data_IF_455544122576
#
_entry.id   IF_455544122576
#
_cell.length_a   1.000
_cell.length_b   1.000
_cell.length_c   1.000
_cell.angle_alpha   90.00
_cell.angle_beta   90.00
_cell.angle_gamma   90.00
#
_symmetry.space_group_name_H-M   'P 1'
#
loop_
_entity.id
_entity.type
_entity.pdbx_description
1 polymer ?
#
# COMPACT_ATOMS: atom_id res chain seq x y z
N UNK A 1 13.10 -8.68 23.54
CA UNK A 1 13.05 -8.94 22.38
C UNK A 1 11.60 -9.49 22.11
N UNK A 2 10.76 -8.44 22.00
CA UNK A 2 9.39 -8.67 21.98
C UNK A 2 8.94 -9.57 20.84
N UNK A 3 7.58 -10.42 20.93
CA UNK A 3 7.82 -11.60 20.18
C UNK A 3 7.00 -10.45 19.01
N UNK A 4 6.99 -11.29 18.01
CA UNK A 4 6.43 -10.73 16.46
C UNK A 4 4.69 -10.12 16.77
N UNK A 5 4.44 -11.48 17.33
CA UNK A 5 2.57 -11.48 17.70
C UNK A 5 2.33 -10.36 18.94
N UNK A 6 3.26 -9.58 19.77
CA UNK A 6 2.99 -9.07 21.08
C UNK A 6 3.18 -7.89 20.53
N UNK A 7 3.98 -7.77 19.23
CA UNK A 7 4.28 -5.92 18.50
C UNK A 7 2.38 -6.14 17.60
N UNK A 8 2.56 -7.42 17.26
CA UNK A 8 0.97 -7.05 16.30
C UNK A 8 -0.07 -6.70 17.00
N UNK A 9 0.14 -7.21 18.38
CA UNK A 9 -1.40 -7.50 19.44
C UNK A 9 -1.12 -5.94 19.87
N UNK A 10 -0.03 -5.18 20.32
CA UNK A 10 0.10 -3.92 20.55
C UNK A 10 0.19 -2.88 19.43
N UNK A 11 0.25 -3.39 18.09
CA UNK A 11 -0.34 -1.97 17.02
C UNK A 11 1.04 -1.56 16.71
N UNK A 12 1.75 -2.11 17.20
CA UNK A 12 3.66 -1.63 17.28
C UNK A 12 3.80 -2.10 15.72
N UNK A 13 3.12 -3.01 14.82
CA UNK A 13 3.30 -3.45 13.97
C UNK A 13 2.08 -3.18 13.01
N UNK A 14 2.37 -1.90 12.29
CA UNK A 14 1.19 -1.36 11.22
C UNK A 14 1.66 -0.89 9.52
N UNK A 15 1.59 -1.78 9.04
CA UNK A 15 2.56 -1.32 7.68
C UNK A 15 1.66 -0.56 7.12
N UNK A 16 0.72 -0.34 6.56
CA UNK A 16 -0.01 0.48 6.24
C UNK A 16 -0.03 1.88 6.41
N UNK A 17 0.48 2.56 7.94
CA UNK A 17 0.98 3.33 8.18
C UNK A 17 2.29 3.76 8.50
N UNK A 18 3.28 2.82 8.19
CA UNK A 18 4.45 3.26 8.26
C UNK A 18 5.31 3.50 6.71
N UNK A 19 4.52 2.64 5.76
CA UNK A 19 4.97 2.60 4.08
C UNK A 19 5.47 3.99 3.91
N UNK A 20 6.42 4.27 3.75
CA UNK A 20 7.18 5.78 3.26
C UNK A 20 7.78 5.44 1.82
N UNK A 21 7.07 5.41 0.69
CA UNK A 21 7.59 4.75 -0.75
C UNK A 21 9.14 6.16 -0.52
N UNK A 22 10.02 5.08 -0.92
CA UNK A 22 11.62 5.61 -1.38
C UNK A 22 11.86 6.19 -2.44
N UNK A 23 10.68 5.96 -3.40
CA UNK A 23 11.51 6.00 -4.68
C UNK A 23 11.35 7.58 -4.72
N UNK A 24 12.60 8.39 -5.31
CA UNK A 24 12.55 9.77 -5.18
C UNK A 24 12.00 10.20 -6.12
N UNK A 25 11.33 9.77 -6.78
CA UNK A 25 10.34 10.65 -8.03
C UNK A 25 8.85 10.71 -7.32
N UNK A 26 8.29 10.10 -6.01
CA UNK A 26 7.36 9.76 -5.52
C UNK A 26 6.96 10.93 -4.84
N UNK A 27 7.77 12.14 -4.54
CA UNK A 27 7.42 13.03 -3.53
C UNK A 27 7.21 14.25 -4.45
N UNK A 28 8.22 13.93 -5.15
CA UNK A 28 7.85 15.31 -7.13
C UNK A 28 6.50 15.28 -7.69
N UNK A 29 6.71 13.75 -7.74
CA UNK A 29 5.18 13.07 -8.56
C UNK A 29 3.72 13.94 -7.68
N UNK A 30 3.81 13.47 -6.68
CA UNK A 30 2.75 13.85 -5.64
C UNK A 30 2.55 15.35 -5.72
N UNK A 31 3.52 15.79 -5.24
CA UNK A 31 3.65 17.33 -5.38
C UNK A 31 2.64 18.14 -6.78
N UNK A 32 3.18 17.44 -7.70
CA UNK A 32 2.65 17.63 -9.22
C UNK A 32 1.46 17.48 -9.45
N UNK A 33 1.21 15.98 -8.39
CA UNK A 33 -0.67 15.76 -8.80
C UNK A 33 -1.67 16.61 -8.15
N UNK A 34 -0.83 17.82 -7.08
CA UNK A 34 -1.64 18.05 -6.49
C UNK A 34 -1.68 19.88 -6.57
N UNK A 35 -0.69 20.17 -7.67
CA UNK A 35 -0.34 21.40 -8.09
C UNK A 35 -0.99 21.40 -9.69
N UNK A 36 -1.40 20.74 -10.23
CA UNK A 36 -2.25 20.27 -11.62
C UNK A 36 -3.87 20.26 -10.92
N UNK A 37 -4.09 19.27 -9.80
CA UNK A 37 -6.19 19.71 -9.18
C UNK A 37 -5.92 20.57 -9.01
N UNK A 38 -5.10 21.39 -8.16
CA UNK A 38 -5.69 22.92 -7.89
C UNK A 38 -5.27 23.53 -8.80
N UNK A 39 -5.05 23.99 -9.75
CA UNK A 39 -4.39 24.81 -11.00
C UNK A 39 -6.03 24.85 -11.86
N UNK A 40 -6.58 23.05 -11.79
CA UNK A 40 -7.77 22.67 -12.72
C UNK A 40 -9.20 23.02 -11.86
N UNK A 41 -9.24 22.94 -10.51
CA UNK A 41 -10.08 23.62 -9.97
C UNK A 41 -10.68 25.34 -10.03
N UNK A 42 -9.66 26.12 -10.21
CA UNK A 42 -9.74 27.46 -10.02
C UNK A 42 -10.52 28.13 -11.20
N UNK A 43 -10.42 26.83 -12.44
CA UNK A 43 -10.84 26.78 -14.43
C UNK A 43 -12.48 26.00 -14.28
N UNK A 44 -12.87 25.37 -13.04
CA UNK A 44 -13.99 24.86 -13.16
C UNK A 44 -15.20 25.39 -12.70
N UNK A 45 -16.47 25.31 -13.11
CA UNK A 45 -17.68 25.42 -12.56
C UNK A 45 -17.82 24.39 -11.03
N UNK A 46 -18.70 25.20 -9.88
CA UNK A 46 -18.70 24.41 -8.70
C UNK A 46 -19.32 22.52 -9.25
N UNK A 47 -19.50 22.01 -10.25
CA UNK A 47 -20.48 20.84 -10.39
C UNK A 47 -18.89 20.14 -10.79
N UNK A 48 -18.54 20.74 -11.79
CA UNK A 48 -17.15 20.25 -12.63
C UNK A 48 -15.76 19.91 -11.30
N UNK A 49 -15.71 20.78 -10.32
CA UNK A 49 -14.76 20.81 -9.59
C UNK A 49 -15.13 19.48 -8.50
N UNK A 50 -16.62 19.51 -7.99
CA UNK A 50 -17.19 18.41 -6.89
C UNK A 50 -16.76 16.56 -8.06
N UNK A 51 -17.03 16.89 -9.56
CA UNK A 51 -16.88 15.72 -10.31
C UNK A 51 -15.26 15.22 -9.95
N UNK A 52 -14.23 16.10 -10.13
CA UNK A 52 -12.65 15.98 -10.06
C UNK A 52 -12.23 15.49 -8.99
N UNK A 53 -12.76 15.97 -7.70
CA UNK A 53 -12.60 15.43 -6.56
C UNK A 53 -12.86 14.09 -5.89
N UNK A 54 -14.32 13.61 -6.45
CA UNK A 54 -14.74 12.24 -6.78
C UNK A 54 -14.17 11.59 -7.32
N UNK A 55 -13.50 12.02 -8.62
CA UNK A 55 -12.80 11.05 -9.38
C UNK A 55 -11.14 10.95 -8.75
N UNK A 56 -10.72 12.13 -7.96
CA UNK A 56 -9.55 11.72 -7.11
C UNK A 56 -9.73 10.76 -6.05
N UNK A 57 -11.10 10.17 -5.39
CA UNK A 57 -11.32 9.69 -4.38
C UNK A 57 -11.75 8.37 -4.76
N UNK A 58 -12.47 7.89 -6.28
CA UNK A 58 -11.93 6.53 -6.72
C UNK A 58 -10.55 6.43 -7.43
N UNK A 59 -9.76 7.16 -7.54
CA UNK A 59 -8.44 6.94 -7.60
C UNK A 59 -7.75 6.39 -6.63
N UNK A 60 -8.41 7.03 -5.25
CA UNK A 60 -7.31 6.58 -4.01
C UNK A 60 -8.12 5.20 -3.65
N UNK A 61 -9.07 5.26 -3.88
CA UNK A 61 -9.72 3.63 -3.37
C UNK A 61 -9.63 2.38 -4.02
N UNK A 62 -9.64 2.84 -5.60
CA UNK A 62 -8.98 1.83 -6.44
C UNK A 62 -7.94 1.46 -6.40
N UNK A 63 -7.05 2.36 -5.92
CA UNK A 63 -5.14 2.37 -5.42
C UNK A 63 -5.26 1.70 -4.01
N UNK A 64 -5.83 1.82 -3.20
CA UNK A 64 -5.55 1.16 -2.06
C UNK A 64 -5.95 -0.42 -1.95
N UNK A 65 -7.37 -0.67 -2.87
CA UNK A 65 -7.68 -2.14 -3.17
C UNK A 65 -6.40 -3.02 -3.81
N UNK A 66 -5.93 -2.27 -4.70
CA UNK A 66 -4.84 -3.32 -5.30
C UNK A 66 -3.30 -3.34 -4.52
N UNK A 67 -3.38 -2.34 -4.06
CA UNK A 67 -2.44 -2.10 -2.76
C UNK A 67 -2.35 -3.07 -1.35
N UNK A 68 -3.83 -3.60 -1.33
CA UNK A 68 -4.24 -4.58 -0.54
C UNK A 68 -3.89 -6.05 -1.31
N UNK A 69 -4.39 -6.15 -2.33
CA UNK A 69 -4.01 -7.20 -3.24
C UNK A 69 -2.63 -7.69 -3.46
N UNK A 70 -1.99 -6.66 -4.09
CA UNK A 70 -0.57 -6.97 -4.01
C UNK A 70 0.28 -7.31 -2.74
N UNK A 71 -0.29 -6.92 -1.46
CA UNK A 71 0.33 -7.13 -0.37
C UNK A 71 0.03 -8.49 0.05
N UNK A 72 -1.12 -8.83 -0.14
CA UNK A 72 -2.32 -10.19 0.14
C UNK A 72 -1.24 -11.41 -0.65
N UNK A 73 -1.03 -10.72 -2.19
CA UNK A 73 -0.48 -12.07 -2.81
C UNK A 73 1.30 -12.18 -2.71
N UNK A 74 1.83 -11.08 -2.10
CA UNK A 74 2.97 -10.90 -1.72
C UNK A 74 3.65 -11.91 -0.37
N UNK A 75 2.75 -11.45 0.39
CA UNK A 75 2.75 -12.13 1.70
C UNK A 75 2.51 -13.53 1.84
N UNK A 76 1.60 -14.22 1.07
CA UNK A 76 1.19 -15.40 0.70
C UNK A 76 2.24 -16.31 0.29
N UNK A 77 2.59 -15.71 -1.14
CA UNK A 77 4.02 -16.24 -2.15
C UNK A 77 5.16 -16.08 -0.88
N UNK A 78 5.25 -14.92 -0.40
CA UNK A 78 6.75 -15.40 0.82
C UNK A 78 6.91 -16.92 1.70
N UNK A 79 5.69 -16.46 1.93
CA UNK A 79 5.20 -17.62 3.09
C UNK A 79 5.30 -18.94 2.70
N UNK A 80 4.55 -18.80 1.29
CA UNK A 80 4.76 -20.52 1.09
C UNK A 80 5.94 -20.66 0.53
N UNK A 81 7.20 -19.96 0.11
CA UNK A 81 8.31 -19.90 -0.25
C UNK A 81 8.99 -20.34 1.07
N UNK A 82 9.14 -19.59 2.23
CA UNK A 82 9.73 -19.73 3.59
C UNK A 82 9.04 -20.96 3.99
N UNK A 83 8.10 -21.99 3.74
CA UNK A 83 7.78 -23.11 4.30
C UNK A 83 8.26 -24.28 3.58
N UNK A 84 8.15 -24.11 2.35
CA UNK A 84 9.03 -25.20 1.10
C UNK A 84 10.15 -25.24 1.82
N UNK A 85 11.47 -24.41 1.87
CA UNK A 85 12.51 -23.90 1.83
C UNK A 85 12.67 -24.81 3.53
N UNK A 86 11.83 -24.25 4.27
CA UNK A 86 12.23 -24.58 5.75
C UNK A 86 11.42 -26.54 5.60
N UNK A 87 10.82 -26.81 4.77
CA UNK A 87 10.13 -28.06 4.92
C UNK A 87 11.31 -29.13 3.88
N UNK A 88 12.59 -28.82 3.25
CA UNK A 88 13.58 -29.60 2.40
C UNK A 88 13.34 -30.98 2.34
N UNK A 89 13.68 -31.64 1.39
CA UNK A 89 13.92 -33.02 0.97
C UNK A 89 14.08 -33.98 1.69
N UNK A 90 14.83 -33.77 3.02
CA UNK A 90 15.52 -34.37 4.01
C UNK A 90 14.24 -34.33 5.60
N UNK A 91 13.23 -34.68 5.25
CA UNK A 91 12.20 -34.38 6.42
C UNK A 91 13.67 -35.81 7.50
N UNK A 92 13.51 -35.95 8.65
CA UNK A 92 14.38 -36.97 8.96
C UNK A 92 13.50 -38.03 9.32
N UNK A 93 13.62 -39.77 8.99
CA UNK A 93 13.01 -40.87 8.97
C UNK A 93 12.71 -40.31 10.75
N UNK A 94 12.28 -39.88 11.40
CA UNK A 94 11.49 -40.54 12.81
C UNK A 94 10.05 -40.32 13.04
#
# INVERSE_FOLDING_TARGET
MNKILEQLYNGEIYPSENIVPTNPKYRPLTRKISDEREALQTKLNAEDSERLEALGEMYIETSAMYGYENFLCGFKLGASLMLEILKGEDGPEV
#
